data_IF_305297408642
#
_entry.id   IF_305297408642
#
_cell.length_a   1.000
_cell.length_b   1.000
_cell.length_c   1.000
_cell.angle_alpha   90.00
_cell.angle_beta   90.00
_cell.angle_gamma   90.00
#
_symmetry.space_group_name_H-M   'P 1'
#
loop_
_entity.id
_entity.type
_entity.pdbx_description
1 polymer ?
#
# COMPACT_ATOMS: atom_id res chain seq x y z
N UNK A 1 14.19 -75.26 10.04
CA UNK A 1 14.14 -74.07 10.56
C UNK A 1 14.39 -72.84 9.43
N UNK A 2 14.60 -72.91 7.91
CA UNK A 2 15.38 -71.97 7.09
C UNK A 2 14.89 -70.60 6.77
N UNK A 3 15.90 -69.81 6.99
CA UNK A 3 15.35 -68.06 6.71
C UNK A 3 16.73 -68.27 5.56
N UNK A 4 16.03 -68.25 4.40
CA UNK A 4 16.92 -67.46 3.71
C UNK A 4 16.65 -66.03 3.31
N UNK A 5 17.88 -65.18 3.39
CA UNK A 5 17.82 -64.16 2.80
C UNK A 5 17.43 -63.83 1.23
N UNK A 6 16.48 -62.51 1.11
CA UNK A 6 16.18 -63.01 -0.79
C UNK A 6 17.13 -61.30 -0.26
N UNK A 7 18.26 -60.87 -1.47
CA UNK A 7 18.45 -59.55 -1.82
C UNK A 7 17.45 -59.40 -2.97
N UNK A 8 16.39 -57.99 -3.09
CA UNK A 8 15.67 -57.58 -4.05
C UNK A 8 16.60 -56.24 -5.13
N UNK A 9 17.14 -56.71 -6.31
CA UNK A 9 17.90 -56.06 -6.88
C UNK A 9 16.31 -55.16 -7.41
N UNK A 10 16.13 -53.68 -7.70
CA UNK A 10 15.37 -52.71 -8.01
C UNK A 10 16.15 -52.40 -9.22
N UNK A 11 15.53 -52.34 -10.07
CA UNK A 11 15.90 -51.92 -11.98
C UNK A 11 15.02 -50.30 -11.93
N UNK A 12 16.26 -49.78 -11.79
CA UNK A 12 16.11 -48.55 -12.34
C UNK A 12 15.49 -47.76 -13.74
N UNK A 13 14.60 -47.16 -13.95
CA UNK A 13 13.72 -47.26 -15.49
C UNK A 13 13.96 -45.87 -15.26
N UNK A 14 15.19 -45.19 -16.62
CA UNK A 14 15.05 -44.14 -16.93
C UNK A 14 14.12 -43.76 -17.95
N UNK A 15 12.75 -43.07 -16.75
CA UNK A 15 11.71 -42.54 -17.39
C UNK A 15 12.32 -40.93 -17.74
N UNK A 16 12.42 -41.18 -18.83
CA UNK A 16 12.53 -39.37 -19.36
C UNK A 16 11.14 -38.64 -19.46
N UNK A 17 11.25 -37.95 -18.43
CA UNK A 17 9.67 -36.85 -18.14
C UNK A 17 9.94 -35.86 -19.18
N UNK A 18 9.62 -34.93 -20.22
CA UNK A 18 9.74 -33.97 -20.66
C UNK A 18 8.96 -33.26 -20.02
N UNK A 19 9.62 -32.47 -19.44
CA UNK A 19 8.56 -31.61 -18.14
C UNK A 19 7.89 -30.48 -19.28
N UNK A 20 6.80 -30.67 -19.00
CA UNK A 20 5.64 -29.70 -19.56
C UNK A 20 5.87 -27.99 -18.76
N UNK A 21 6.46 -27.28 -19.60
CA UNK A 21 6.33 -26.05 -19.04
C UNK A 21 4.63 -25.61 -19.15
N UNK A 22 4.35 -25.79 -17.71
CA UNK A 22 3.35 -25.73 -17.07
C UNK A 22 3.19 -23.70 -17.32
N UNK A 23 2.61 -23.21 -18.46
CA UNK A 23 2.63 -21.58 -18.54
C UNK A 23 1.82 -21.36 -17.43
N UNK A 24 2.38 -20.21 -16.28
CA UNK A 24 1.79 -19.99 -15.21
C UNK A 24 0.46 -19.33 -15.88
N UNK A 25 -0.89 -20.00 -15.22
CA UNK A 25 -1.64 -19.13 -15.78
C UNK A 25 -1.70 -17.63 -15.05
N UNK A 26 -2.80 -16.81 -15.99
CA UNK A 26 -2.84 -15.26 -16.06
C UNK A 26 -3.54 -15.03 -14.54
N UNK A 27 -2.97 -14.35 -13.90
CA UNK A 27 -3.71 -13.69 -12.86
C UNK A 27 -5.25 -13.14 -13.38
N UNK A 28 -6.11 -13.76 -12.98
CA UNK A 28 -7.22 -13.02 -13.51
C UNK A 28 -7.44 -11.63 -12.68
N UNK A 29 -6.93 -10.39 -13.44
CA UNK A 29 -7.27 -9.35 -12.53
C UNK A 29 -8.67 -9.34 -12.47
N UNK A 30 -9.10 -9.67 -11.72
CA UNK A 30 -10.62 -9.47 -11.25
C UNK A 30 -10.93 -8.08 -10.83
N UNK A 31 -9.91 -6.93 -10.62
CA UNK A 31 -9.94 -5.43 -10.50
C UNK A 31 -10.49 -4.93 -11.54
N UNK A 32 -9.93 -4.86 -12.63
CA UNK A 32 -10.13 -4.20 -14.02
C UNK A 32 -11.70 -3.33 -13.57
N UNK A 33 -12.76 -3.92 -13.54
CA UNK A 33 -14.35 -3.63 -13.64
C UNK A 33 -14.05 -2.51 -12.78
N UNK A 34 -13.33 -2.29 -11.71
CA UNK A 34 -13.69 -1.76 -10.14
C UNK A 34 -12.51 -0.22 -10.14
N UNK A 35 -11.42 -0.52 -11.25
CA UNK A 35 -10.39 0.36 -11.89
C UNK A 35 -11.18 2.18 -11.90
N UNK A 36 -10.82 2.98 -11.51
CA UNK A 36 -11.43 4.46 -12.36
C UNK A 36 -13.01 4.55 -10.87
N UNK A 37 -13.43 3.75 -10.33
CA UNK A 37 -14.57 3.65 -9.33
C UNK A 37 -14.09 4.39 -7.98
N UNK A 38 -14.89 5.21 -7.71
CA UNK A 38 -15.05 6.05 -6.23
C UNK A 38 -14.22 4.72 -4.88
N UNK A 39 -12.98 5.05 -4.33
CA UNK A 39 -12.47 4.45 -3.38
C UNK A 39 -13.03 4.41 -2.63
N UNK A 40 -14.00 2.81 -1.75
CA UNK A 40 -14.39 2.59 -0.93
C UNK A 40 -13.64 2.14 -0.04
N UNK A 41 -13.41 2.80 1.12
CA UNK A 41 -12.13 2.48 2.42
C UNK A 41 -12.66 2.47 3.69
N UNK A 42 -14.26 1.54 3.83
CA UNK A 42 -14.83 1.26 4.94
C UNK A 42 -14.23 0.01 5.63
N UNK A 43 -13.65 -1.30 4.76
CA UNK A 43 -12.91 -2.33 5.07
C UNK A 43 -11.69 -1.74 6.17
N UNK A 44 -11.51 -0.65 5.99
CA UNK A 44 -9.40 -0.11 7.04
C UNK A 44 -10.03 0.73 7.40
N UNK A 45 -11.43 1.05 8.27
CA UNK A 45 -12.23 1.17 9.71
C UNK A 45 -12.75 0.48 10.47
N UNK A 46 -12.13 0.88 11.84
CA UNK A 46 -13.13 -0.38 12.91
C UNK A 46 -14.36 0.01 12.93
N UNK A 47 -15.11 -0.89 12.26
CA UNK A 47 -16.53 -1.26 12.23
C UNK A 47 -17.15 -1.97 13.29
N UNK A 48 -18.10 -0.59 13.94
CA UNK A 48 -19.41 -1.41 14.73
C UNK A 48 -20.52 -1.42 14.28
N UNK A 49 -21.27 -2.65 14.92
CA UNK A 49 -22.71 -3.12 14.56
C UNK A 49 -22.64 -3.83 15.81
N UNK A 50 -24.38 -3.41 15.63
CA UNK A 50 -25.40 -4.07 16.65
C UNK A 50 -25.89 -5.67 16.85
N UNK A 51 -25.88 -5.90 15.44
CA UNK A 51 -25.78 -7.26 15.34
C UNK A 51 -24.97 -8.81 15.88
N UNK A 52 -23.72 -7.89 15.91
CA UNK A 52 -22.39 -8.52 16.27
C UNK A 52 -22.67 -8.49 18.22
N UNK A 53 -22.07 -9.75 19.02
CA UNK A 53 -22.01 -9.86 19.95
C UNK A 53 -20.73 -8.86 20.37
N UNK A 54 -20.79 -7.95 21.36
CA UNK A 54 -19.53 -7.67 21.81
C UNK A 54 -18.19 -7.57 21.77
N UNK A 55 -18.23 -8.92 21.90
CA UNK A 55 -16.65 -9.46 21.63
C UNK A 55 -16.16 -9.87 20.72
N UNK A 56 -17.10 -9.32 19.37
CA UNK A 56 -16.91 -9.57 17.48
C UNK A 56 -16.70 -8.13 17.30
N UNK A 57 -17.16 -7.02 17.39
CA UNK A 57 -16.88 -5.52 17.22
C UNK A 57 -15.10 -5.57 17.65
N UNK A 58 -14.43 -5.06 17.15
CA UNK A 58 -13.34 -4.25 17.36
C UNK A 58 -13.08 -3.64 18.80
N UNK A 59 -12.43 -3.85 19.29
CA UNK A 59 -12.08 -2.85 20.63
C UNK A 59 -12.28 -1.64 20.53
N UNK A 60 -11.76 -0.63 19.42
CA UNK A 60 -11.78 0.40 19.20
C UNK A 60 -12.51 1.08 18.57
N UNK A 61 -13.64 0.22 17.71
CA UNK A 61 -15.29 0.53 17.58
C UNK A 61 -15.78 1.14 18.70
N UNK A 62 -15.47 0.61 20.06
CA UNK A 62 -16.06 1.29 21.10
C UNK A 62 -15.88 3.08 21.42
N UNK A 63 -14.58 3.14 20.95
CA UNK A 63 -14.39 4.93 21.03
C UNK A 63 -15.11 5.44 20.29
N UNK A 64 -15.59 4.89 19.23
CA UNK A 64 -16.88 5.46 18.10
C UNK A 64 -17.89 6.34 18.91
N UNK A 65 -18.35 5.22 20.00
CA UNK A 65 -19.74 4.73 20.32
C UNK A 65 -19.45 5.90 21.54
N UNK A 66 -18.36 6.21 22.70
CA UNK A 66 -18.18 6.57 23.54
C UNK A 66 -18.14 7.84 23.15
N UNK A 67 -17.18 8.06 22.10
CA UNK A 67 -17.61 9.49 21.44
C UNK A 67 -19.24 9.98 21.21
N UNK A 68 -20.08 9.60 20.48
CA UNK A 68 -21.00 9.85 19.99
C UNK A 68 -21.68 9.58 20.91
N UNK A 69 -21.76 9.01 22.29
CA UNK A 69 -22.59 9.28 23.49
C UNK A 69 -22.54 9.94 24.42
N UNK A 70 -21.36 10.97 24.69
CA UNK A 70 -20.73 11.86 25.59
C UNK A 70 -20.24 10.92 26.88
N UNK A 71 -20.02 9.60 26.44
CA UNK A 71 -19.22 8.96 27.58
C UNK A 71 -17.95 9.25 27.46
N UNK A 72 -17.41 8.93 28.78
CA UNK A 72 -15.66 9.01 29.70
C UNK A 72 -15.31 7.56 28.91
N UNK A 73 -14.09 8.04 28.37
CA UNK A 73 -13.02 6.99 28.59
C UNK A 73 -12.05 6.08 29.52
N UNK A 74 -12.34 6.45 30.33
CA UNK A 74 -11.82 5.68 31.30
C UNK A 74 -12.84 4.41 31.64
N UNK A 75 -13.98 4.25 31.70
CA UNK A 75 -14.78 3.10 32.23
C UNK A 75 -15.33 2.41 30.87
N UNK A 76 -15.78 1.18 31.72
CA UNK A 76 -15.85 -0.03 30.72
C UNK A 76 -16.95 -0.07 29.70
N UNK A 77 -17.50 0.03 28.57
CA UNK A 77 -17.97 -0.03 27.57
C UNK A 77 -19.76 -0.43 28.32
N UNK A 78 -20.25 0.16 28.44
CA UNK A 78 -21.94 0.15 28.85
C UNK A 78 -23.02 0.37 27.31
N UNK A 79 -23.43 -0.77 27.05
CA UNK A 79 -24.46 -0.60 25.88
C UNK A 79 -25.80 -0.37 26.40
N UNK A 80 -26.03 0.08 27.81
CA UNK A 80 -27.15 0.44 28.36
C UNK A 80 -27.91 1.68 28.23
N UNK A 81 -26.82 2.56 27.94
CA UNK A 81 -27.45 3.99 27.99
C UNK A 81 -28.58 3.63 26.44
N UNK A 82 -29.37 4.95 26.66
CA UNK A 82 -30.46 5.15 25.45
C UNK A 82 -29.67 5.53 24.31
N UNK A 83 -28.90 6.61 24.07
CA UNK A 83 -28.24 6.72 22.85
C UNK A 83 -27.09 5.73 22.36
N UNK A 84 -26.81 4.67 22.67
CA UNK A 84 -26.07 3.59 22.53
C UNK A 84 -26.71 2.37 22.09
N UNK A 85 -28.07 2.11 22.47
CA UNK A 85 -28.90 1.19 22.64
C UNK A 85 -29.36 1.20 20.68
N UNK A 86 -29.51 2.83 20.27
CA UNK A 86 -29.73 3.29 18.78
C UNK A 86 -29.57 3.06 17.97
N UNK A 87 -27.86 2.77 18.42
CA UNK A 87 -26.87 2.70 17.29
C UNK A 87 -27.27 1.22 16.38
N UNK A 88 -27.21 1.51 15.11
CA UNK A 88 -27.24 0.19 14.40
C UNK A 88 -25.55 -0.29 14.01
N UNK A 89 -24.89 0.91 13.29
CA UNK A 89 -23.64 0.81 13.16
C UNK A 89 -22.73 2.01 13.14
N UNK A 90 -21.56 1.52 12.91
CA UNK A 90 -20.43 2.95 13.01
C UNK A 90 -19.13 2.29 12.26
N UNK A 91 -18.17 3.63 12.02
CA UNK A 91 -17.15 3.32 11.22
C UNK A 91 -16.25 4.06 11.69
N UNK A 92 -15.11 4.20 12.99
CA UNK A 92 -13.79 4.96 13.04
C UNK A 92 -12.54 4.55 12.46
N UNK A 93 -11.70 5.91 12.26
CA UNK A 93 -10.86 5.49 11.39
C UNK A 93 -9.73 6.00 12.23
N UNK A 94 -8.88 5.21 12.14
CA UNK A 94 -7.44 5.91 12.96
C UNK A 94 -7.22 7.15 12.48
N UNK A 95 -7.86 7.66 10.92
CA UNK A 95 -7.19 9.09 11.37
C UNK A 95 -8.31 10.14 10.46
N UNK A 96 -8.01 11.15 10.26
CA UNK A 96 -9.31 12.07 9.62
C UNK A 96 -9.25 11.91 8.17
N UNK A 97 -10.36 11.58 7.52
CA UNK A 97 -10.65 11.10 6.55
C UNK A 97 -11.18 11.94 5.95
N UNK A 98 -11.11 12.33 4.71
CA UNK A 98 -12.05 13.07 3.19
C UNK A 98 -13.14 12.04 2.94
N UNK A 99 -13.53 11.76 3.83
CA UNK A 99 -15.14 10.80 3.71
C UNK A 99 -15.94 11.86 3.02
N UNK A 100 -16.65 11.75 1.39
CA UNK A 100 -17.60 12.17 0.43
C UNK A 100 -18.87 11.84 0.63
N UNK A 101 -18.91 10.54 0.76
CA UNK A 101 -20.26 9.42 0.42
C UNK A 101 -20.43 8.73 1.57
N UNK A 102 -21.35 8.22 2.03
CA UNK A 102 -21.70 6.64 3.02
C UNK A 102 -22.85 6.00 2.71
N UNK A 103 -22.46 4.90 1.68
CA UNK A 103 -23.39 3.68 1.52
C UNK A 103 -24.05 3.36 2.58
N UNK A 104 -24.98 3.25 2.51
CA UNK A 104 -25.96 1.83 3.39
C UNK A 104 -26.64 1.39 2.72
N UNK A 105 -25.90 -0.14 2.42
CA UNK A 105 -27.05 -1.26 1.85
C UNK A 105 -27.50 -2.19 3.39
N UNK A 106 -28.55 -2.61 2.49
CA UNK A 106 -29.58 -3.72 2.99
C UNK A 106 -29.52 -4.68 1.69
N UNK A 107 -29.32 -6.01 2.17
CA UNK A 107 -29.64 -7.32 1.46
C UNK A 107 -30.89 -7.33 1.06
N UNK A 108 -31.10 -7.67 0.01
CA UNK A 108 -32.27 -8.01 -0.68
C UNK A 108 -33.67 -8.61 0.30
N UNK A 109 -34.63 -8.32 0.95
CA UNK A 109 -35.78 -9.16 1.91
C UNK A 109 -34.94 -9.07 3.03
N UNK A 110 -34.72 -7.83 3.48
CA UNK A 110 -34.31 -7.76 4.98
C UNK A 110 -35.88 -7.37 5.60
N UNK A 111 -35.59 -8.42 6.63
CA UNK A 111 -37.10 -8.18 7.62
C UNK A 111 -36.07 -6.82 8.29
N UNK A 112 -37.45 -5.86 9.00
CA UNK A 112 -36.74 -4.69 9.86
C UNK A 112 -36.39 -3.42 9.26
N UNK A 113 -35.95 -3.01 7.77
CA UNK A 113 -34.70 -2.39 7.46
C UNK A 113 -35.48 -0.82 8.01
N UNK A 114 -35.03 -0.28 8.43
CA UNK A 114 -35.45 1.29 8.86
C UNK A 114 -35.66 2.04 7.67
N UNK A 115 -36.65 3.01 7.52
CA UNK A 115 -36.93 3.53 6.19
C UNK A 115 -35.69 5.17 6.77
N UNK A 116 -35.34 5.60 5.35
CA UNK A 116 -34.59 6.92 5.57
C UNK A 116 -34.63 7.95 6.60
N UNK A 117 -35.98 7.88 7.04
CA UNK A 117 -36.59 9.05 7.76
C UNK A 117 -36.33 8.44 9.70
N UNK A 118 -36.39 7.16 9.78
CA UNK A 118 -36.45 6.77 10.77
C UNK A 118 -34.88 7.04 11.44
N UNK A 119 -33.59 6.94 10.55
CA UNK A 119 -32.18 7.03 10.98
C UNK A 119 -31.44 8.63 11.00
N UNK A 120 -31.04 8.99 11.87
CA UNK A 120 -30.15 9.58 12.15
C UNK A 120 -28.29 9.27 11.73
N UNK A 121 -27.61 9.69 10.52
CA UNK A 121 -26.26 10.10 10.49
C UNK A 121 -25.34 10.59 11.18
N UNK A 122 -25.00 10.53 11.90
CA UNK A 122 -23.94 11.23 12.51
C UNK A 122 -22.54 11.24 12.41
N UNK A 123 -21.73 12.19 11.98
CA UNK A 123 -20.10 12.57 11.74
C UNK A 123 -19.32 13.16 12.51
N UNK A 124 -18.37 12.31 12.93
CA UNK A 124 -17.61 13.39 14.17
C UNK A 124 -16.14 14.36 13.26
N UNK A 125 -16.81 15.59 13.53
CA UNK A 125 -17.06 16.85 12.77
C UNK A 125 -15.04 17.03 12.96
N UNK A 126 -14.21 16.76 12.23
CA UNK A 126 -12.87 17.51 12.03
C UNK A 126 -12.56 19.27 11.86
N UNK A 127 -13.45 19.66 11.11
CA UNK A 127 -13.40 21.52 10.60
C UNK A 127 -12.49 21.73 11.66
N UNK A 128 -12.79 22.01 12.58
CA UNK A 128 -12.51 22.96 13.36
C UNK A 128 -11.04 23.18 14.07
N UNK A 129 -10.23 21.97 13.31
CA UNK A 129 -8.85 21.67 13.71
C UNK A 129 -8.24 21.23 14.92
N UNK A 130 -9.18 20.96 15.53
CA UNK A 130 -8.51 20.57 17.21
C UNK A 130 -9.01 18.97 17.12
N UNK A 131 -9.69 18.44 16.44
CA UNK A 131 -9.54 16.73 16.25
C UNK A 131 -8.50 16.32 14.91
N UNK A 132 -7.39 16.26 15.66
CA UNK A 132 -6.15 15.34 15.06
C UNK A 132 -6.09 13.94 15.48
N UNK A 133 -7.02 13.65 15.92
CA UNK A 133 -7.37 12.33 16.90
C UNK A 133 -8.16 11.62 17.31
N UNK A 134 -8.50 10.53 17.00
CA UNK A 134 -9.83 10.13 17.84
C UNK A 134 -10.33 10.02 19.37
N UNK A 135 -9.23 10.81 19.96
CA UNK A 135 -9.05 11.04 21.34
C UNK A 135 -9.57 12.45 21.84
N UNK A 136 -9.48 13.55 21.16
CA UNK A 136 -9.59 15.02 21.15
C UNK A 136 -11.23 14.69 21.33
N UNK A 137 -11.22 16.65 21.81
CA UNK A 137 -12.81 16.89 22.07
C UNK A 137 -13.41 16.67 20.61
N UNK A 138 -14.83 16.70 20.64
CA UNK A 138 -15.53 16.70 19.11
C UNK A 138 -16.73 17.56 18.78
N UNK A 139 -16.59 17.91 17.66
CA UNK A 139 -18.28 18.60 17.22
C UNK A 139 -18.77 17.57 16.36
N UNK A 140 -20.22 17.22 16.97
CA UNK A 140 -20.69 16.52 16.00
C UNK A 140 -21.61 16.76 15.09
N UNK A 141 -21.61 16.51 13.76
CA UNK A 141 -22.58 17.04 12.49
C UNK A 141 -23.02 15.87 12.09
N UNK A 142 -24.60 16.65 11.80
CA UNK A 142 -25.86 15.35 11.28
C UNK A 142 -25.69 15.26 10.07
N UNK A 143 -26.04 14.43 9.09
CA UNK A 143 -25.91 14.25 8.09
C UNK A 143 -27.47 15.11 7.77
N UNK A 144 -27.46 15.51 6.11
CA UNK A 144 -29.25 15.39 5.72
C UNK A 144 -29.32 14.63 5.51
N UNK A 145 -30.42 13.97 4.69
CA UNK A 145 -31.85 13.19 4.11
C UNK A 145 -31.21 12.83 3.15
N UNK A 146 -30.94 11.21 2.91
CA UNK A 146 -30.03 10.63 1.68
C UNK A 146 -30.57 10.70 0.15
N UNK A 147 -30.30 10.20 -0.15
CA UNK A 147 -30.90 9.71 -1.80
C UNK A 147 -31.32 8.47 -2.02
N UNK A 148 -32.18 7.97 -1.74
CA UNK A 148 -32.57 6.50 -1.79
C UNK A 148 -32.74 6.04 -3.02
N UNK A 149 -31.99 4.76 -3.17
CA UNK A 149 -31.94 3.63 -4.76
C UNK A 149 -33.18 3.37 -4.92
N UNK A 150 -33.77 3.12 -6.53
CA UNK A 150 -34.91 2.92 -6.62
C UNK A 150 -35.66 1.62 -6.44
N UNK A 151 -34.89 0.75 -5.69
CA UNK A 151 -34.98 -0.57 -5.25
C UNK A 151 -35.47 -0.26 -3.64
N UNK A 152 -35.20 0.56 -3.16
CA UNK A 152 -35.33 1.23 -1.71
C UNK A 152 -34.24 0.54 -0.66
N UNK A 153 -33.15 -0.10 -1.33
CA UNK A 153 -32.59 -1.18 -0.34
C UNK A 153 -31.03 -0.23 -0.39
N UNK A 154 -30.68 0.92 -0.60
CA UNK A 154 -29.78 1.54 -0.75
C UNK A 154 -29.50 2.88 -0.14
N UNK A 155 -29.16 3.79 0.54
CA UNK A 155 -29.48 5.39 1.04
C UNK A 155 -27.89 5.35 1.01
N UNK A 156 -27.97 6.88 0.32
CA UNK A 156 -26.18 7.46 -0.15
C UNK A 156 -26.22 8.91 0.35
N UNK A 157 -25.27 9.11 1.73
CA UNK A 157 -25.62 10.55 2.23
C UNK A 157 -24.13 10.95 1.70
N UNK A 158 -24.42 12.26 1.93
CA UNK A 158 -23.12 13.33 1.36
C UNK A 158 -22.38 13.47 2.52
N UNK A 159 -21.33 13.91 2.56
CA UNK A 159 -20.90 13.90 3.84
C UNK A 159 -20.10 15.32 3.45
N UNK A 160 -20.16 16.30 4.22
CA UNK A 160 -19.48 18.03 4.19
C UNK A 160 -18.43 17.81 4.89
N UNK A 161 -17.97 17.22 5.19
CA UNK A 161 -16.66 17.87 6.74
C UNK A 161 -15.49 16.33 6.58
N UNK A 162 -14.55 16.98 6.88
CA UNK A 162 -13.50 16.14 7.06
C UNK A 162 -13.90 14.72 8.51
N UNK A 163 -13.75 13.94 8.49
CA UNK A 163 -14.21 12.80 9.77
C UNK A 163 -13.47 11.87 9.88
N UNK A 164 -13.09 11.39 11.12
CA UNK A 164 -11.94 10.03 11.81
C UNK A 164 -13.78 9.21 12.30
N UNK A 165 -14.83 9.52 11.90
CA UNK A 165 -15.75 8.75 11.95
C UNK A 165 -17.22 8.52 12.19
N UNK A 166 -18.01 7.61 11.88
CA UNK A 166 -19.64 8.05 11.59
C UNK A 166 -20.57 7.38 11.98
N UNK A 167 -21.70 7.07 12.45
CA UNK A 167 -22.61 6.55 13.25
C UNK A 167 -23.46 6.98 12.88
N UNK A 168 -24.50 5.36 12.44
CA UNK A 168 -25.79 5.16 12.05
C UNK A 168 -26.82 4.73 13.20
N UNK A 169 -27.50 5.62 13.60
CA UNK A 169 -28.40 5.47 14.79
C UNK A 169 -29.80 6.03 14.00
N UNK A 170 -30.90 4.74 15.13
CA UNK A 170 -32.34 4.94 15.04
C UNK A 170 -32.81 6.61 15.41
N UNK A 171 -33.78 6.90 14.71
CA UNK A 171 -34.42 8.38 15.01
C UNK A 171 -34.78 8.57 16.83
N UNK A 172 -35.73 7.35 16.98
CA UNK A 172 -36.68 7.93 18.14
C UNK A 172 -35.32 6.30 19.13
N UNK A 173 -36.33 6.38 20.29
CA UNK A 173 -36.09 5.55 21.18
C UNK A 173 -36.06 3.57 21.66
N UNK A 174 -36.03 3.79 19.97
CA UNK A 174 -35.90 2.35 19.72
C UNK A 174 -34.92 1.64 19.55
N UNK A 175 -34.45 -0.20 20.01
CA UNK A 175 -33.49 -0.63 20.08
C UNK A 175 -33.26 -0.97 19.07
N UNK A 176 -31.57 -0.91 18.56
CA UNK A 176 -31.10 -1.54 17.27
C UNK A 176 -31.32 -2.58 17.23
N UNK A 177 -31.12 -3.46 18.41
CA UNK A 177 -31.36 -4.71 17.92
C UNK A 177 -31.99 -5.15 17.52
N UNK A 178 -33.17 -4.76 17.37
CA UNK A 178 -34.72 -5.27 16.82
C UNK A 178 -34.49 -5.10 14.79
N UNK A 179 -33.18 -4.21 14.74
CA UNK A 179 -33.29 -3.95 13.01
C UNK A 179 -31.85 -4.70 12.29
N UNK A 180 -32.26 -4.61 10.92
CA UNK A 180 -31.95 -5.25 10.29
C UNK A 180 -30.31 -4.04 10.16
N UNK A 181 -29.10 -4.51 9.78
CA UNK A 181 -27.98 -3.53 10.12
C UNK A 181 -27.25 -3.64 8.80
N UNK A 182 -27.14 -2.71 7.83
CA UNK A 182 -26.24 -2.26 6.61
C UNK A 182 -25.28 -2.83 6.63
N UNK A 183 -24.71 -2.84 5.03
CA UNK A 183 -23.42 -2.99 4.78
C UNK A 183 -23.09 -1.33 4.66
N UNK A 184 -22.02 -1.06 5.34
CA UNK A 184 -21.01 0.24 5.16
C UNK A 184 -20.18 0.30 3.87
N UNK A 185 -20.74 1.36 3.29
CA UNK A 185 -19.76 1.75 2.44
C UNK A 185 -19.21 2.95 2.56
N UNK A 186 -17.89 3.52 2.52
CA UNK A 186 -17.45 4.97 2.88
C UNK A 186 -16.49 5.25 1.75
N UNK A 187 -17.27 6.15 0.79
CA UNK A 187 -15.76 7.02 -0.40
C UNK A 187 -14.84 8.04 -0.22
N UNK A 188 -14.40 7.76 -0.68
CA UNK A 188 -13.74 8.97 -0.88
C UNK A 188 -13.15 9.92 -2.14
N UNK A 189 -13.03 10.67 -2.27
CA UNK A 189 -12.51 11.42 -3.35
C UNK A 189 -11.67 10.50 -4.55
N UNK A 190 -10.86 10.54 -3.80
CA UNK A 190 -10.00 9.06 -4.79
C UNK A 190 -10.75 8.06 -5.33
N UNK A 191 -10.04 7.74 -6.62
CA UNK A 191 -10.79 6.47 -7.07
C UNK A 191 -9.42 5.77 -7.50
N UNK A 192 -9.95 3.84 -7.34
CA UNK A 192 -9.55 3.18 -7.45
C UNK A 192 -8.75 2.78 -8.39
N UNK A 193 -6.99 2.45 -8.34
CA UNK A 193 -6.36 1.83 -9.22
C UNK A 193 -5.96 0.78 -9.03
N UNK A 194 -5.31 0.02 -10.48
CA UNK A 194 -5.32 -1.42 -10.44
C UNK A 194 -3.79 -1.00 -10.68
N UNK A 195 -3.01 -2.49 -10.30
CA UNK A 195 -1.55 -3.26 -10.76
C UNK A 195 -1.41 -4.54 -10.09
N UNK A 196 -0.40 -4.87 -11.24
CA UNK A 196 -0.44 -6.25 -10.57
C UNK A 196 0.65 -6.07 -9.83
N UNK A 197 1.11 -6.89 -8.47
CA UNK A 197 2.19 -6.51 -7.56
C UNK A 197 3.23 -7.91 -7.57
N UNK A 198 4.37 -8.00 -8.13
CA UNK A 198 5.59 -8.60 -7.51
C UNK A 198 6.27 -8.66 -6.46
N UNK A 199 6.31 -9.52 -5.21
CA UNK A 199 7.29 -9.33 -4.07
C UNK A 199 8.13 -10.38 -3.96
N UNK A 200 9.45 -10.41 -4.70
CA UNK A 200 10.61 -10.90 -3.99
C UNK A 200 11.48 -11.12 -3.08
N UNK A 201 12.03 -12.10 -2.59
CA UNK A 201 13.34 -12.02 -1.82
C UNK A 201 14.18 -13.08 -1.96
N UNK A 202 15.16 -13.38 -0.99
CA UNK A 202 16.33 -14.03 -1.25
C UNK A 202 16.74 -14.06 -2.33
N UNK A 203 17.28 -13.41 -2.81
CA UNK A 203 17.98 -12.82 -3.91
C UNK A 203 19.35 -12.05 -3.80
N UNK A 204 19.30 -12.00 -2.50
CA UNK A 204 20.78 -11.45 -1.67
C UNK A 204 21.29 -12.80 -1.19
N UNK A 205 22.82 -13.85 -1.00
CA UNK A 205 23.12 -14.71 -0.74
C UNK A 205 23.14 -14.24 0.90
N UNK A 206 23.40 -13.31 1.57
CA UNK A 206 23.27 -13.06 2.56
C UNK A 206 21.41 -13.36 3.57
N UNK A 207 20.78 -13.29 2.87
CA UNK A 207 19.22 -13.50 3.66
C UNK A 207 18.65 -14.67 2.62
N UNK A 208 19.39 -15.78 1.63
CA UNK A 208 18.72 -16.80 0.49
C UNK A 208 17.91 -17.62 1.79
N UNK A 209 18.49 -17.77 2.92
CA UNK A 209 18.55 -19.20 3.89
C UNK A 209 17.05 -18.83 4.75
N UNK A 210 17.15 -17.46 4.62
CA UNK A 210 15.72 -16.70 5.58
C UNK A 210 14.37 -17.44 5.20
N UNK A 211 13.80 -17.58 6.47
CA UNK A 211 12.43 -18.53 6.19
C UNK A 211 11.28 -17.36 5.91
N UNK A 212 10.98 -16.99 4.84
CA UNK A 212 9.97 -15.91 4.18
C UNK A 212 8.24 -16.17 4.60
N UNK A 213 8.12 -17.23 4.86
CA UNK A 213 6.47 -17.73 5.68
C UNK A 213 5.95 -16.72 6.15
N UNK A 214 4.90 -16.24 5.79
CA UNK A 214 4.49 -15.15 6.16
C UNK A 214 2.35 -14.55 5.41
N UNK A 215 2.19 -13.62 5.47
CA UNK A 215 0.92 -12.97 4.76
C UNK A 215 1.24 -11.63 4.49
N UNK A 216 0.48 -11.21 3.33
CA UNK A 216 -0.03 -9.64 2.98
C UNK A 216 -1.14 -9.02 3.42
N UNK A 217 -0.78 -7.79 3.93
CA UNK A 217 -2.52 -7.17 4.15
C UNK A 217 -2.50 -5.77 3.62
N UNK A 218 -3.31 -5.37 2.89
CA UNK A 218 -3.65 -3.72 2.20
C UNK A 218 -4.49 -3.19 3.70
N UNK A 219 -4.04 -1.75 3.63
CA UNK A 219 -4.67 -1.04 4.58
C UNK A 219 -4.83 -0.18 3.57
N UNK A 220 -6.24 0.32 3.50
CA UNK A 220 -6.99 1.04 2.68
C UNK A 220 -6.80 0.86 0.67
N UNK A 221 -7.01 -0.83 0.70
CA UNK A 221 -6.47 -1.11 -0.14
C UNK A 221 -6.84 -3.09 -0.57
N UNK A 222 -7.81 -3.68 -2.09
CA UNK A 222 -7.93 -4.70 -1.81
C UNK A 222 -7.26 -5.38 -2.57
N UNK A 223 -6.93 -6.84 -1.82
CA UNK A 223 -5.35 -7.71 -2.60
C UNK A 223 -6.00 -9.37 -3.35
N UNK A 224 -6.51 -9.43 -4.19
CA UNK A 224 -6.82 -10.63 -4.63
C UNK A 224 -5.53 -11.71 -5.71
N UNK A 225 -5.57 -12.44 -5.94
CA UNK A 225 -5.31 -13.59 -6.61
C UNK A 225 -4.00 -13.53 -6.37
N UNK A 226 -3.40 -14.27 -4.87
CA UNK A 226 -1.94 -14.12 -4.28
C UNK A 226 -1.42 -15.67 -4.58
N UNK A 227 -0.44 -15.35 -5.43
CA UNK A 227 0.04 -17.08 -6.12
C UNK A 227 1.68 -16.73 -5.62
N UNK A 228 2.58 -18.13 -5.88
CA UNK A 228 3.59 -17.62 -5.95
C UNK A 228 4.36 -17.27 -7.27
N UNK A 229 5.90 -16.37 -7.38
CA UNK A 229 6.24 -16.06 -8.88
C UNK A 229 6.20 -16.98 -9.17
N UNK A 230 6.61 -17.01 -10.80
CA UNK A 230 6.80 -17.45 -12.11
C UNK A 230 8.52 -18.39 -11.68
N UNK A 231 8.26 -19.65 -11.50
CA UNK A 231 9.85 -20.62 -11.50
C UNK A 231 9.90 -20.89 -9.93
N UNK A 232 9.33 -19.85 -8.90
CA UNK A 232 9.30 -20.37 -7.52
C UNK A 232 9.11 -21.65 -6.82
N UNK A 233 9.89 -22.26 -6.77
CA UNK A 233 9.68 -24.08 -6.29
C UNK A 233 9.73 -24.23 -4.44
N UNK A 234 10.12 -23.05 -3.69
CA UNK A 234 10.29 -23.02 -2.56
C UNK A 234 8.92 -22.12 -1.71
N UNK A 235 8.09 -21.44 -2.38
CA UNK A 235 6.86 -21.46 -1.78
C UNK A 235 5.70 -21.63 -2.29
N UNK A 236 4.95 -21.77 -1.23
CA UNK A 236 3.47 -22.54 -1.37
C UNK A 236 2.41 -21.59 -0.83
N UNK A 237 1.30 -21.04 -1.66
CA UNK A 237 0.45 -20.43 -1.03
C UNK A 237 -0.59 -20.81 -0.23
N UNK A 238 -0.63 -20.85 1.19
CA UNK A 238 -1.84 -21.91 2.10
C UNK A 238 -2.92 -20.88 2.78
N UNK A 239 -2.97 -19.86 2.39
CA UNK A 239 -4.22 -18.68 2.08
C UNK A 239 -4.81 -17.69 1.26
N UNK A 240 -5.82 -17.07 1.50
CA UNK A 240 -5.98 -15.96 0.60
C UNK A 240 -4.76 -15.13 0.29
N UNK A 241 -4.06 -14.48 1.09
CA UNK A 241 -3.43 -13.74 1.65
C UNK A 241 -1.71 -14.33 2.10
N UNK A 242 -2.22 -15.49 2.59
CA UNK A 242 -1.03 -16.05 3.11
C UNK A 242 0.30 -17.04 2.24
N UNK A 243 1.54 -17.39 2.89
CA UNK A 243 2.01 -18.55 1.99
C UNK A 243 3.24 -19.40 3.04
N UNK A 244 3.88 -20.37 2.46
CA UNK A 244 4.83 -21.03 3.32
C UNK A 244 6.22 -20.90 2.12
N UNK A 245 7.21 -20.01 2.58
CA UNK A 245 7.93 -20.03 2.00
C UNK A 245 9.90 -20.59 2.64
N UNK A 246 10.10 -21.67 1.85
CA UNK A 246 10.93 -22.30 2.10
C UNK A 246 12.89 -22.12 1.48
N UNK A 247 13.66 -22.18 1.86
CA UNK A 247 14.74 -22.14 1.13
C UNK A 247 15.23 -22.93 0.14
N UNK A 248 15.13 -23.08 -1.08
CA UNK A 248 15.93 -24.09 -2.05
C UNK A 248 16.65 -23.42 -3.44
N UNK A 249 17.73 -23.67 -3.12
CA UNK A 249 19.07 -23.09 -3.61
C UNK A 249 18.92 -22.36 -4.79
N UNK A 250 19.31 -21.78 -5.62
CA UNK A 250 19.15 -21.17 -6.92
C UNK A 250 17.94 -20.25 -7.33
N UNK A 251 16.91 -20.75 -6.61
CA UNK A 251 15.38 -20.04 -7.49
C UNK A 251 14.43 -18.83 -6.86
N UNK A 252 14.42 -17.84 -7.95
CA UNK A 252 13.68 -16.80 -7.47
C UNK A 252 12.40 -17.07 -6.84
N UNK A 253 12.47 -16.52 -5.54
CA UNK A 253 11.53 -16.66 -4.70
C UNK A 253 10.34 -15.71 -4.07
N UNK A 254 9.10 -15.67 -3.96
CA UNK A 254 8.47 -14.49 -4.23
C UNK A 254 7.19 -14.59 -4.11
N UNK A 255 6.03 -14.10 -4.53
CA UNK A 255 4.85 -13.80 -4.71
C UNK A 255 4.35 -12.51 -5.53
N UNK A 256 3.06 -12.71 -6.05
CA UNK A 256 2.61 -12.27 -7.11
C UNK A 256 0.97 -11.88 -6.57
N UNK A 257 0.20 -10.85 -6.84
CA UNK A 257 -1.00 -10.24 -6.38
C UNK A 257 -1.90 -9.35 -7.58
N UNK A 258 -3.26 -9.31 -7.41
CA UNK A 258 -3.28 -8.16 -7.85
C UNK A 258 -4.00 -7.05 -6.96
N UNK A 259 -3.76 -6.24 -6.71
CA UNK A 259 -4.03 -4.86 -5.88
C UNK A 259 -4.92 -3.79 -6.50
N UNK A 260 -6.11 -3.44 -5.84
CA UNK A 260 -6.75 -2.05 -5.61
C UNK A 260 -6.28 -1.27 -4.84
N UNK A 261 -6.15 0.30 -5.18
CA UNK A 261 -5.21 1.03 -4.59
C UNK A 261 -5.68 2.46 -4.55
N UNK A 262 -5.49 2.97 -3.73
CA UNK A 262 -5.51 4.82 -4.36
C UNK A 262 -3.85 5.00 -4.47
N UNK A 263 -4.05 5.86 -5.60
CA UNK A 263 -2.31 6.67 -5.63
C UNK A 263 -2.10 7.93 -4.84
N UNK A 264 -1.17 8.64 -5.20
CA UNK A 264 -0.95 9.32 -4.58
C UNK A 264 -2.36 10.53 -4.42
N UNK A 265 -2.99 10.73 -3.06
CA UNK A 265 -4.21 11.73 -2.90
C UNK A 265 -3.97 12.76 -3.44
N UNK A 266 -5.23 13.10 -4.13
CA UNK A 266 -5.22 14.53 -4.22
C UNK A 266 -5.47 15.50 -3.37
N UNK A 267 -5.76 14.64 -1.93
CA UNK A 267 -6.12 15.79 -0.75
C UNK A 267 -4.69 15.87 0.07
N UNK A 268 -4.92 17.19 0.20
CA UNK A 268 -3.68 17.97 0.67
C UNK A 268 -3.20 18.57 2.30
N UNK A 269 -4.70 18.18 3.07
CA UNK A 269 -4.53 18.68 4.28
C UNK A 269 -3.80 17.55 4.97
N UNK A 270 -2.30 18.45 5.32
CA UNK A 270 -1.57 17.95 6.33
C UNK A 270 -2.34 18.03 7.91
N UNK A 271 -2.54 17.25 8.53
CA UNK A 271 -3.15 17.46 9.93
C UNK A 271 -1.85 17.80 10.69
N UNK A 272 -1.72 18.29 11.78
CA UNK A 272 -0.55 19.28 12.51
C UNK A 272 0.42 18.48 13.02
N UNK A 273 0.56 17.16 13.32
CA UNK A 273 1.09 16.49 13.64
C UNK A 273 2.60 16.19 12.37
N UNK A 274 3.43 15.55 13.00
CA UNK A 274 4.54 14.93 11.91
C UNK A 274 4.09 14.35 10.62
N UNK A 275 2.93 13.73 10.76
CA UNK A 275 2.12 13.66 9.31
C UNK A 275 2.74 14.53 8.20
N UNK A 276 3.27 13.78 7.31
CA UNK A 276 3.18 14.02 5.86
C UNK A 276 2.18 14.32 5.30
N UNK A 277 2.05 14.28 3.82
CA UNK A 277 0.67 14.64 2.90
C UNK A 277 0.68 13.57 2.69
N UNK A 278 1.32 12.66 2.40
CA UNK A 278 1.29 11.06 2.18
C UNK A 278 0.83 10.48 3.10
N UNK A 279 0.78 10.55 4.41
CA UNK A 279 0.77 9.96 5.54
C UNK A 279 -0.94 10.34 6.13
N UNK A 280 -1.78 10.75 4.85
CA UNK A 280 -3.31 10.49 4.89
C UNK A 280 -3.73 10.11 3.70
N UNK A 281 -4.65 9.24 3.40
CA UNK A 281 -5.77 8.71 2.28
C UNK A 281 -4.64 7.78 1.41
N UNK A 282 -3.97 6.72 1.67
CA UNK A 282 -3.11 6.25 1.45
C UNK A 282 -3.32 4.39 1.04
N UNK A 283 -2.60 3.87 0.15
CA UNK A 283 -2.67 2.23 0.37
C UNK A 283 -1.64 1.93 1.41
N UNK A 284 -1.56 1.20 2.20
CA UNK A 284 -0.25 0.78 2.53
C UNK A 284 -0.12 -0.77 2.32
N UNK A 285 0.73 -1.65 1.84
CA UNK A 285 0.63 -3.10 1.63
C UNK A 285 2.06 -3.49 2.77
N UNK A 286 1.23 -4.27 3.52
CA UNK A 286 2.49 -4.84 4.90
C UNK A 286 2.74 -6.40 4.42
N UNK A 287 3.86 -6.62 4.20
CA UNK A 287 4.44 -7.81 4.47
C UNK A 287 4.59 -8.29 5.88
N UNK A 288 3.92 -9.90 6.40
CA UNK A 288 4.70 -9.94 7.52
C UNK A 288 4.69 -11.18 7.30
N UNK A 289 6.39 -11.11 7.51
CA UNK A 289 6.90 -12.49 7.52
C UNK A 289 7.53 -13.13 9.01
N UNK A 290 8.18 -14.35 9.11
CA UNK A 290 8.94 -14.52 10.42
C UNK A 290 10.52 -13.63 10.42
N UNK A 291 11.01 -13.47 8.73
CA UNK A 291 11.85 -12.97 9.06
C UNK A 291 12.22 -11.62 9.05
N UNK A 292 11.05 -10.94 9.29
CA UNK A 292 10.78 -9.64 9.28
C UNK A 292 9.36 -8.86 8.95
N UNK A 293 9.38 -7.92 9.03
CA UNK A 293 8.06 -7.32 8.84
C UNK A 293 8.62 -5.66 7.76
N UNK A 294 7.36 -6.14 6.50
CA UNK A 294 7.90 -4.38 5.57
C UNK A 294 6.63 -4.31 4.92
N UNK A 295 6.57 -2.72 4.91
CA UNK A 295 5.66 -2.06 4.52
C UNK A 295 5.62 -1.02 3.47
N UNK A 296 4.89 -0.68 2.36
CA UNK A 296 5.24 0.38 1.72
C UNK A 296 4.17 1.01 0.83
N UNK A 297 4.16 2.14 0.68
CA UNK A 297 2.97 2.75 -0.07
C UNK A 297 2.77 1.80 -1.37
N UNK A 298 1.64 1.55 -1.84
CA UNK A 298 1.58 1.41 -3.27
C UNK A 298 1.72 2.25 -4.16
N UNK A 299 1.30 3.81 -4.14
CA UNK A 299 1.89 4.80 -4.42
C UNK A 299 3.34 4.68 -5.42
N UNK A 300 4.35 4.21 -4.35
CA UNK A 300 5.45 4.43 -4.19
C UNK A 300 6.12 3.16 -5.76
N UNK A 301 5.06 3.15 -5.79
CA UNK A 301 5.64 1.62 -7.29
C UNK A 301 5.20 2.46 -8.73
N UNK A 302 4.64 3.40 -8.40
CA UNK A 302 4.20 4.76 -9.51
C UNK A 302 5.30 4.72 -10.05
N UNK A 303 6.26 5.01 -9.38
CA UNK A 303 8.05 5.46 -10.06
C UNK A 303 8.89 4.65 -9.84
N UNK A 304 8.72 3.71 -9.27
CA UNK A 304 9.57 2.47 -9.96
C UNK A 304 9.18 0.98 -9.23
N UNK A 305 9.95 -0.17 -8.87
CA UNK A 305 10.24 -0.71 -8.57
C UNK A 305 11.09 0.01 -6.96
N UNK A 306 10.49 -0.87 -5.62
CA UNK A 306 11.17 -0.69 -4.57
C UNK A 306 12.15 -1.32 -3.98
N UNK A 307 13.72 -1.23 -3.30
CA UNK A 307 14.84 -2.28 -3.09
C UNK A 307 14.87 -1.89 -1.90
N UNK A 308 14.77 -2.59 -0.89
CA UNK A 308 14.70 -3.02 0.61
C UNK A 308 15.79 -3.72 1.34
N UNK A 309 16.74 -3.36 0.77
CA UNK A 309 18.02 -4.61 1.20
C UNK A 309 17.81 -4.51 2.52
N UNK A 310 17.96 -4.11 3.59
CA UNK A 310 17.99 -4.10 4.80
C UNK A 310 17.05 -5.45 5.36
N UNK A 311 16.00 -5.60 4.41
CA UNK A 311 14.94 -6.44 4.91
C UNK A 311 14.72 -8.04 3.66
N UNK A 312 16.12 -7.66 2.62
CA UNK A 312 15.50 -8.61 2.15
C UNK A 312 14.57 -8.81 0.74
N UNK A 313 13.68 -7.31 0.87
CA UNK A 313 12.81 -7.19 -0.33
C UNK A 313 12.78 -6.62 -1.53
N UNK A 314 12.53 -7.20 -2.76
CA UNK A 314 12.53 -6.31 -3.91
C UNK A 314 10.64 -6.36 -4.48
N UNK A 315 10.11 -5.25 -4.82
CA UNK A 315 8.77 -4.89 -4.77
C UNK A 315 8.85 -4.22 -6.82
N UNK A 316 7.80 -4.43 -7.50
CA UNK A 316 7.65 -3.89 -8.57
C UNK A 316 6.16 -4.34 -8.81
N UNK A 317 5.64 -2.83 -9.58
CA UNK A 317 4.54 -3.24 -10.04
C UNK A 317 4.33 -3.04 -11.37
N UNK A 318 3.25 -3.96 -12.35
CA UNK A 318 3.21 -4.14 -13.85
C UNK A 318 1.72 -3.76 -13.28
N UNK A 319 1.79 -2.44 -14.45
CA UNK A 319 0.43 -1.94 -14.73
C UNK A 319 -0.25 -2.23 -16.62
N UNK A 320 -1.30 -2.54 -16.36
CA UNK A 320 -1.98 -2.98 -17.75
C UNK A 320 -2.25 -1.07 -18.22
N UNK A 321 -1.46 -1.07 -19.26
CA UNK A 321 -1.85 0.76 -19.71
C UNK A 321 -3.45 0.68 -19.91
N UNK A 322 -4.42 1.72 -18.98
CA UNK A 322 -5.40 2.25 -19.39
C UNK A 322 -5.59 2.85 -20.66
N UNK A 323 -6.22 2.22 -21.72
CA UNK A 323 -6.17 3.58 -22.72
C UNK A 323 -7.21 4.51 -22.56
N UNK A 324 -7.39 5.04 -20.65
CA UNK A 324 -8.14 6.20 -20.85
C UNK A 324 -7.04 7.04 -19.94
N UNK A 325 -6.08 6.35 -19.54
CA UNK A 325 -4.85 7.29 -19.36
C UNK A 325 -4.22 7.72 -20.43
N UNK A 326 -4.09 7.38 -21.42
CA UNK A 326 -3.88 8.10 -22.56
C UNK A 326 -4.13 8.96 -23.03
N UNK A 327 -5.11 9.44 -23.11
CA UNK A 327 -6.48 10.11 -22.90
C UNK A 327 -6.40 11.51 -21.71
N UNK A 328 -5.96 11.29 -21.24
CA UNK A 328 -5.71 12.21 -19.68
C UNK A 328 -4.32 12.94 -19.53
N UNK A 329 -3.30 12.17 -20.62
CA UNK A 329 -2.18 12.37 -20.50
C UNK A 329 -1.93 13.54 -21.80
N UNK A 330 -2.87 14.21 -22.54
CA UNK A 330 -3.27 15.32 -23.31
C UNK A 330 -3.40 16.43 -22.45
N UNK A 331 -3.58 16.53 -21.36
CA UNK A 331 -3.50 17.57 -20.06
C UNK A 331 -2.32 17.35 -19.55
N UNK A 332 -1.27 17.65 -19.70
CA UNK A 332 -0.48 18.22 -18.47
C UNK A 332 -0.41 18.55 -17.37
N UNK A 333 -0.74 17.66 -16.53
CA UNK A 333 -0.10 18.26 -15.02
C UNK A 333 1.07 18.72 -15.32
N UNK A 334 2.02 19.93 -14.84
CA UNK A 334 3.26 20.43 -14.58
C UNK A 334 4.09 19.45 -14.12
N UNK A 335 5.02 19.16 -15.08
CA UNK A 335 5.65 18.22 -14.55
C UNK A 335 6.30 18.88 -13.67
N UNK A 336 7.18 18.14 -12.54
CA UNK A 336 7.48 18.48 -11.17
C UNK A 336 8.74 19.41 -11.57
N UNK A 337 8.61 20.38 -11.09
CA UNK A 337 9.75 21.47 -11.98
C UNK A 337 11.29 21.01 -11.77
N UNK A 338 11.43 20.32 -12.99
CA UNK A 338 13.38 19.53 -13.15
C UNK A 338 13.99 20.83 -13.30
N UNK A 339 14.82 20.97 -11.90
CA UNK A 339 15.88 22.32 -11.87
C UNK A 339 16.67 21.62 -12.55
N UNK A 340 17.48 22.00 -13.54
CA UNK A 340 18.34 21.62 -14.16
C UNK A 340 20.09 21.83 -13.91
N UNK A 341 20.67 21.01 -12.41
CA UNK A 341 22.18 21.36 -12.51
C UNK A 341 23.04 21.92 -13.59
N UNK A 342 22.89 23.31 -13.67
CA UNK A 342 23.19 24.12 -14.81
C UNK A 342 24.26 24.80 -14.59
N UNK A 343 24.82 24.87 -13.53
CA UNK A 343 26.36 25.36 -13.38
C UNK A 343 27.08 24.11 -13.25
N UNK A 344 27.99 23.93 -14.24
CA UNK A 344 28.95 23.60 -14.00
C UNK A 344 30.59 23.58 -13.31
N UNK A 345 30.66 22.63 -12.35
CA UNK A 345 31.98 22.96 -11.60
C UNK A 345 33.11 22.30 -11.87
N UNK A 346 33.75 22.55 -12.14
CA UNK A 346 35.76 22.32 -12.42
C UNK A 346 35.77 21.66 -11.11
N UNK A 347 35.62 22.31 -9.72
CA UNK A 347 35.83 21.37 -8.70
C UNK A 347 35.09 21.96 -7.52
N UNK A 348 34.45 20.69 -6.96
CA UNK A 348 33.50 20.80 -5.92
C UNK A 348 34.03 21.15 -4.40
N UNK A 349 33.78 22.10 -3.64
CA UNK A 349 33.82 22.37 -2.80
C UNK A 349 33.88 20.86 -1.67
N UNK A 350 35.44 20.83 -1.17
CA UNK A 350 35.72 19.74 -0.58
C UNK A 350 36.31 18.38 -1.05
N UNK A 351 35.71 18.76 -2.31
CA UNK A 351 36.29 17.14 -3.53
C UNK A 351 37.19 17.53 -4.67
N UNK A 352 37.95 18.46 -4.67
CA UNK A 352 39.24 18.79 -5.81
C UNK A 352 39.24 17.93 -7.28
N UNK A 353 38.90 16.73 -7.23
CA UNK A 353 38.92 16.00 -8.16
C UNK A 353 37.99 15.68 -8.80
N UNK A 354 36.96 16.27 -8.08
CA UNK A 354 35.72 16.05 -8.69
C UNK A 354 35.00 17.15 -10.08
N UNK A 355 34.48 16.82 -10.94
CA UNK A 355 34.21 17.86 -11.79
C UNK A 355 32.58 17.15 -12.12
N UNK A 356 32.11 18.08 -12.56
CA UNK A 356 30.40 17.80 -12.37
C UNK A 356 29.33 19.36 -12.67
N UNK A 357 28.16 18.97 -12.39
CA UNK A 357 27.72 20.02 -12.18
C UNK A 357 26.59 19.76 -10.84
N UNK A 358 26.13 21.79 -10.87
CA UNK A 358 25.34 21.24 -9.43
C UNK A 358 24.70 22.68 -9.16
N UNK A 359 23.30 22.97 -7.87
CA UNK A 359 22.75 23.94 -8.07
C UNK A 359 23.85 24.66 -6.88
N UNK A 360 24.33 25.79 -6.69
CA UNK A 360 24.48 26.85 -5.17
C UNK A 360 25.18 25.60 -4.62
N UNK A 361 25.84 24.72 -5.10
CA UNK A 361 26.27 23.52 -4.55
C UNK A 361 25.99 22.25 -3.90
N UNK A 362 25.09 22.23 -3.45
CA UNK A 362 24.55 20.99 -3.11
C UNK A 362 22.82 21.43 -3.52
N UNK A 363 21.88 20.39 -3.86
CA UNK A 363 22.53 19.07 -4.92
C UNK A 363 23.58 19.15 -5.85
N UNK A 364 24.38 18.01 -5.95
CA UNK A 364 25.94 17.66 -7.07
C UNK A 364 25.67 16.42 -7.57
N UNK A 365 25.97 16.42 -8.68
CA UNK A 365 26.52 15.03 -9.53
C UNK A 365 28.16 15.35 -10.48
N UNK A 366 28.62 14.58 -9.94
CA UNK A 366 30.01 14.98 -10.12
C UNK A 366 30.49 13.17 -10.97
N UNK A 367 31.57 13.52 -11.74
CA UNK A 367 32.73 12.56 -11.96
C UNK A 367 34.27 12.55 -11.24
N UNK A 368 34.67 11.43 -10.42
CA UNK A 368 36.19 11.78 -10.65
C UNK A 368 36.98 10.98 -11.52
N UNK A 369 37.42 12.03 -12.83
CA UNK A 369 37.84 11.47 -14.01
C UNK A 369 39.59 10.54 -13.75
N UNK A 370 39.98 11.00 -12.59
CA UNK A 370 41.42 10.73 -12.08
C UNK A 370 41.91 9.39 -11.94
N UNK A 371 42.71 8.74 -11.80
CA UNK A 371 43.31 7.37 -11.15
C UNK A 371 43.75 7.49 -9.61
N UNK A 372 43.37 8.71 -9.00
CA UNK A 372 43.12 8.86 -7.68
C UNK A 372 42.33 8.65 -6.78
N UNK A 373 42.09 8.52 -5.71
CA UNK A 373 40.98 8.30 -4.75
C UNK A 373 40.52 9.81 -4.52
N UNK A 374 39.17 10.41 -4.87
CA UNK A 374 39.03 11.90 -3.64
C UNK A 374 38.21 11.45 -2.42
N UNK A 375 39.49 12.55 -1.65
CA UNK A 375 38.36 12.59 -0.26
C UNK A 375 37.82 14.16 0.65
N UNK A 376 36.58 13.51 0.93
CA UNK A 376 35.93 14.83 1.53
C UNK A 376 35.53 14.57 3.22
N UNK A 377 36.13 14.47 4.39
CA UNK A 377 35.67 14.36 5.37
C UNK A 377 35.86 13.00 5.67
N UNK A 378 35.21 12.12 5.78
CA UNK A 378 34.65 10.48 5.74
C UNK A 378 34.23 9.73 4.39
N UNK A 379 34.10 10.43 3.15
CA UNK A 379 33.27 10.17 1.80
C UNK A 379 35.01 9.99 1.60
N UNK A 380 34.79 8.72 0.73
CA UNK A 380 35.43 7.89 -0.09
C UNK A 380 35.00 7.98 -1.93
N UNK A 381 35.54 8.02 -2.82
CA UNK A 381 35.01 8.59 -3.87
C UNK A 381 36.13 7.97 -4.76
N UNK A 382 35.90 6.60 -5.25
CA UNK A 382 37.01 5.94 -6.25
C UNK A 382 37.55 6.67 -7.29
N UNK A 383 38.65 6.40 -7.82
CA UNK A 383 39.23 6.41 -9.13
C UNK A 383 37.84 6.42 -9.97
N UNK A 384 37.58 6.81 -11.55
CA UNK A 384 37.18 6.51 -12.68
C UNK A 384 35.66 6.59 -11.71
N UNK A 385 35.26 7.04 -11.14
CA UNK A 385 33.74 6.63 -10.56
C UNK A 385 32.95 8.06 -10.48
N UNK A 386 31.76 7.83 -10.53
CA UNK A 386 30.50 9.26 -10.43
C UNK A 386 30.21 8.74 -8.34
N UNK A 387 29.59 10.16 -8.88
CA UNK A 387 29.82 10.34 -6.92
C UNK A 387 28.01 11.57 -7.23
N UNK A 388 27.12 11.52 -6.24
CA UNK A 388 26.13 12.66 -5.84
C UNK A 388 26.01 12.67 -4.89
N UNK A 389 25.12 14.14 -4.71
CA UNK A 389 24.85 14.42 -3.11
C UNK A 389 23.63 15.20 -3.36
N UNK A 390 22.30 14.49 -3.30
CA UNK A 390 21.18 14.79 -3.05
C UNK A 390 20.58 16.06 -1.40
N UNK A 391 20.08 16.72 -2.05
CA UNK A 391 19.26 17.59 -0.84
C UNK A 391 17.75 15.83 -0.27
N UNK A 392 17.75 16.15 1.10
CA UNK A 392 16.63 15.14 2.03
C UNK A 392 15.04 15.42 1.54
N UNK A 393 14.74 17.08 1.03
CA UNK A 393 13.65 16.73 -0.17
C UNK A 393 13.48 16.66 -1.51
N UNK A 394 14.93 16.40 -2.22
CA UNK A 394 14.89 16.23 -3.86
C UNK A 394 15.98 15.05 -4.40
N UNK A 395 15.17 14.39 -5.12
CA UNK A 395 15.68 13.15 -5.81
C UNK A 395 16.51 14.02 -6.90
N UNK A 396 17.56 13.22 -7.53
CA UNK A 396 18.62 13.74 -8.28
C UNK A 396 18.52 12.35 -9.55
N UNK A 397 18.37 12.91 -11.21
CA UNK A 397 18.05 12.27 -11.99
C UNK A 397 19.29 12.50 -12.81
N UNK A 398 19.97 11.09 -13.39
CA UNK A 398 21.13 11.50 -14.32
C UNK A 398 20.84 11.03 -15.51
N UNK A 399 20.68 11.09 -16.81
CA UNK A 399 20.94 10.49 -17.65
C UNK A 399 22.16 10.40 -18.64
N UNK A 400 22.90 9.17 -19.32
CA UNK A 400 24.21 9.00 -19.83
C UNK A 400 23.77 8.58 -21.09
N UNK A 401 24.59 8.96 -22.42
CA UNK A 401 24.48 8.70 -23.06
C UNK A 401 25.89 8.24 -23.68
N UNK A 402 25.93 6.62 -23.62
CA UNK A 402 27.45 5.87 -24.07
C UNK A 402 27.71 6.30 -25.61
N UNK A 403 28.93 6.28 -25.60
CA UNK A 403 29.87 6.65 -26.67
C UNK A 403 30.12 5.41 -27.35
N UNK A 404 30.22 4.53 -26.51
CA UNK A 404 30.74 3.25 -27.34
C UNK A 404 29.12 2.20 -27.52
N UNK A 405 29.24 1.32 -28.57
CA UNK A 405 27.95 0.33 -28.75
C UNK A 405 28.35 -1.07 -28.04
N UNK A 406 27.49 -1.11 -26.96
CA UNK A 406 27.79 -2.52 -26.37
C UNK A 406 26.58 -2.32 -25.39
N UNK A 407 26.50 -3.49 -23.91
CA UNK A 407 25.96 -3.39 -23.18
C UNK A 407 27.17 -3.01 -21.69
N UNK A 408 26.11 -1.82 -20.78
CA UNK A 408 27.15 -1.23 -20.28
C UNK A 408 26.76 -1.97 -18.33
N UNK A 409 27.29 -2.18 -17.57
CA UNK A 409 27.35 -2.54 -16.13
C UNK A 409 27.16 -1.44 -15.18
N UNK A 410 26.36 -0.70 -14.63
CA UNK A 410 26.74 -0.10 -13.64
C UNK A 410 26.25 -0.22 -12.26
N UNK A 411 26.76 0.19 -11.54
CA UNK A 411 27.16 -0.30 -9.84
C UNK A 411 27.11 1.11 -9.03
N UNK A 412 26.44 1.01 -7.72
CA UNK A 412 26.26 2.42 -7.05
C UNK A 412 26.59 1.83 -5.65
N UNK A 413 27.62 2.26 -4.69
CA UNK A 413 27.61 2.28 -3.35
C UNK A 413 27.37 3.56 -2.54
N UNK A 414 26.26 3.44 -1.51
CA UNK A 414 26.43 4.38 -0.77
C UNK A 414 27.61 5.00 0.30
N UNK A 415 27.94 6.04 0.64
CA UNK A 415 28.60 6.29 1.79
C UNK A 415 28.05 5.90 3.19
N UNK A 416 28.33 4.87 3.34
CA UNK A 416 27.28 4.61 4.52
C UNK A 416 27.25 2.93 5.31
N UNK A 417 28.14 2.19 4.23
CA UNK A 417 27.99 0.77 4.10
C UNK A 417 27.02 0.07 3.89
N UNK A 418 26.06 0.40 2.70
CA UNK A 418 25.34 -0.11 1.85
C UNK A 418 26.24 -0.43 0.60
N UNK A 419 26.21 -1.67 -0.01
CA UNK A 419 26.58 -1.96 -1.44
C UNK A 419 25.32 -2.49 -2.51
N UNK A 420 24.84 -1.63 -3.12
CA UNK A 420 23.26 -1.94 -4.10
C UNK A 420 24.63 -2.71 -5.49
N UNK A 421 23.85 -3.72 -5.89
CA UNK A 421 24.29 -4.49 -6.83
C UNK A 421 23.56 -4.49 -8.10
N UNK A 422 24.40 -4.29 -9.23
CA UNK A 422 24.00 -3.53 -11.05
C UNK A 422 22.58 -4.02 -11.50
N UNK A 423 21.40 -3.47 -12.41
CA UNK A 423 20.58 -3.39 -13.00
C UNK A 423 21.33 -3.38 -14.33
N UNK A 424 21.26 -4.75 -15.31
CA UNK A 424 21.83 -4.41 -16.95
C UNK A 424 20.74 -3.52 -17.48
N UNK A 425 20.92 -2.18 -18.17
CA UNK A 425 20.19 -1.92 -19.18
C UNK A 425 20.79 -1.94 -20.56
N UNK A 426 19.95 -2.62 -21.40
CA UNK A 426 19.89 -2.64 -22.97
C UNK A 426 18.60 -1.89 -23.63
N UNK A 427 19.32 -1.19 -24.57
CA UNK A 427 18.02 0.14 -25.02
C UNK A 427 17.87 -0.33 -26.21
N UNK A 428 16.47 0.18 -26.41
CA UNK A 428 15.69 -0.59 -26.95
C UNK A 428 16.20 -0.77 -28.87
N UNK A 429 16.48 -1.91 -29.00
CA UNK A 429 16.85 -1.60 -30.95
C UNK A 429 15.94 -0.73 -31.52
N UNK A 430 15.86 -0.08 -32.15
CA UNK A 430 15.37 1.01 -33.23
C UNK A 430 15.33 0.28 -34.47
N UNK A 431 14.24 0.03 -34.95
CA UNK A 431 13.87 -0.17 -36.58
C UNK A 431 14.47 1.06 -37.25
#
# INVERSE_FOLDING_TARGET
MIALKTVLLSVLLLGVCSGRRVAASPLTNDFAPRAGLPADIASSAYLYRADRPAAQNPPESWVLLMQYAGLPYDKPVDRRPPALRRVLCGLLGEEVRPLRRLGLHWPAGARSQPSAAELVVTCLDATDGTAHTWWNPRSLKQLVAPETSPDGLTYSYQVPVDTWGVVVALADAGDAAHWAVPKLHAYVPDRWKSMSVEVEWGYEPARAELAHHGRVEGYDGVLSGLQSLPGDRGTVVTAPHGWSSKPVGGSRRGVRFSLLYMGRSAWRRTWPYAAQQEDVARTIVTLWTRSGSFSFLAADLEHGPILAPEYGFFVRGTREPDPSEVAVQASPLPAPEETLLATRMDEMPGLPLMRGWADNVIPWFGANPTDETGLAGSLTIPAHSLAMHPLPDRDVAVGWRSPVAGAVTASARGAGGSTTTPSAFSPPRRT
#
